data_IF_098628748269
#
_entry.id   IF_098628748269
#
_cell.length_a   1.000
_cell.length_b   1.000
_cell.length_c   1.000
_cell.angle_alpha   90.00
_cell.angle_beta   90.00
_cell.angle_gamma   90.00
#
_symmetry.space_group_name_H-M   'P 1'
#
loop_
_entity.id
_entity.type
_entity.pdbx_description
1 polymer ?
#
# COMPACT_ATOMS: atom_id res chain seq x y z
N UNK A 1 2.98 -8.86 3.65
CA UNK A 1 3.22 -9.17 1.85
C UNK A 1 2.21 -9.34 1.00
N UNK A 2 1.90 -8.45 -0.09
CA UNK A 2 1.00 -8.44 -1.38
C UNK A 2 1.31 -8.78 -2.26
N UNK A 3 0.61 -9.79 -2.60
CA UNK A 3 0.94 -10.14 -4.46
C UNK A 3 -0.39 -9.86 -5.49
N UNK A 4 0.04 -9.40 -6.73
CA UNK A 4 -1.32 -9.35 -7.71
C UNK A 4 -0.74 -9.08 -8.77
N UNK A 5 -1.48 -9.38 -9.68
CA UNK A 5 -1.72 -9.69 -11.23
C UNK A 5 -2.21 -8.40 -11.83
N UNK A 6 -1.08 -7.68 -12.17
CA UNK A 6 -1.38 -6.67 -13.35
C UNK A 6 -1.78 -6.94 -14.47
N UNK A 7 -2.57 -5.40 -14.98
CA UNK A 7 -3.20 -6.06 -16.80
C UNK A 7 -1.73 -6.04 -17.66
N UNK A 8 -1.70 -6.65 -18.63
CA UNK A 8 -0.55 -7.05 -19.30
C UNK A 8 0.36 -8.10 -18.96
N UNK A 9 0.29 -8.64 -17.86
CA UNK A 9 0.80 -10.23 -17.67
C UNK A 9 2.04 -10.02 -16.87
N UNK A 10 1.82 -8.61 -16.53
CA UNK A 10 2.85 -8.34 -15.25
C UNK A 10 2.46 -8.44 -14.16
N UNK A 11 3.31 -9.38 -12.89
CA UNK A 11 2.89 -9.33 -11.48
C UNK A 11 3.71 -8.32 -10.46
N UNK A 12 3.04 -8.06 -9.72
CA UNK A 12 2.97 -6.88 -8.90
C UNK A 12 3.29 -7.39 -7.22
N UNK A 13 4.01 -6.73 -6.46
CA UNK A 13 4.59 -7.27 -4.85
C UNK A 13 4.48 -6.03 -4.75
N UNK A 14 4.17 -5.75 -3.44
CA UNK A 14 4.86 -5.10 -2.35
C UNK A 14 4.75 -5.42 -1.40
N UNK A 15 5.83 -5.36 -0.65
CA UNK A 15 6.69 -6.19 0.49
C UNK A 15 7.23 -4.78 1.69
N UNK A 16 6.57 -4.82 2.70
CA UNK A 16 7.02 -4.16 3.71
C UNK A 16 8.35 -4.61 4.01
N UNK A 17 9.40 -3.34 4.74
CA UNK A 17 10.37 -3.34 4.98
C UNK A 17 9.95 -3.27 6.46
N UNK A 18 9.83 -4.14 7.31
CA UNK A 18 9.56 -3.89 9.05
C UNK A 18 10.41 -2.77 9.43
N UNK A 19 11.85 -3.38 8.98
CA UNK A 19 12.86 -2.71 9.96
C UNK A 19 13.01 -1.04 9.66
N UNK A 20 12.26 -0.78 8.25
CA UNK A 20 12.70 0.54 7.36
C UNK A 20 11.31 1.51 7.54
N UNK A 21 10.49 0.48 8.11
CA UNK A 21 8.79 1.02 8.43
C UNK A 21 8.42 1.43 6.99
N UNK A 22 8.70 0.93 5.76
CA UNK A 22 8.35 1.64 4.44
C UNK A 22 8.08 0.16 3.77
N UNK A 23 7.54 0.24 2.38
CA UNK A 23 7.12 -0.82 1.99
C UNK A 23 7.84 -0.55 -0.08
N UNK A 24 8.22 -1.82 -0.38
CA UNK A 24 8.85 -1.44 -1.77
C UNK A 24 7.97 -2.03 -2.83
N UNK A 25 8.06 -1.39 -4.04
CA UNK A 25 7.00 -2.30 -5.34
C UNK A 25 8.35 -3.03 -6.19
N UNK A 26 8.07 -4.14 -6.17
CA UNK A 26 8.79 -5.07 -7.34
C UNK A 26 7.99 -5.93 -8.42
N UNK A 27 8.15 -5.60 -9.54
CA UNK A 27 7.59 -6.21 -10.24
C UNK A 27 8.30 -7.98 -11.09
N UNK A 28 7.31 -8.86 -11.64
CA UNK A 28 8.14 -10.16 -12.23
C UNK A 28 7.36 -10.04 -13.60
N UNK A 29 7.68 -10.63 -14.84
CA UNK A 29 6.86 -11.16 -15.54
C UNK A 29 6.30 -12.30 -15.55
N UNK A 30 6.51 -13.33 -14.36
CA UNK A 30 6.35 -14.84 -14.67
C UNK A 30 5.69 -14.55 -13.06
N UNK A 31 6.23 -13.92 -12.26
CA UNK A 31 5.61 -14.33 -10.94
C UNK A 31 5.95 -14.90 -9.94
N UNK A 32 7.49 -15.93 -10.90
CA UNK A 32 8.28 -16.90 -10.03
C UNK A 32 9.52 -16.26 -9.68
N UNK A 33 10.27 -15.63 -10.80
CA UNK A 33 11.34 -15.16 -10.56
C UNK A 33 11.30 -13.71 -10.92
N UNK A 34 12.65 -13.08 -11.44
CA UNK A 34 13.40 -12.13 -12.44
C UNK A 34 12.31 -10.83 -11.44
N UNK A 35 12.63 -10.63 -10.08
CA UNK A 35 11.78 -9.88 -9.79
C UNK A 35 12.56 -8.20 -9.62
N UNK A 36 12.33 -7.31 -10.25
CA UNK A 36 12.76 -5.94 -10.18
C UNK A 36 12.28 -5.66 -9.17
N UNK A 37 13.61 -4.30 -8.66
CA UNK A 37 12.58 -3.29 -7.45
C UNK A 37 12.39 -2.19 -8.19
N UNK A 38 10.75 -1.90 -7.80
CA UNK A 38 10.67 -0.09 -9.03
C UNK A 38 10.89 0.46 -7.69
N UNK A 39 11.50 0.22 -6.82
CA UNK A 39 11.09 2.01 -5.73
C UNK A 39 10.00 1.11 -4.42
N UNK A 40 9.95 2.54 -3.66
CA UNK A 40 9.12 3.03 -2.68
C UNK A 40 7.77 3.00 -3.10
N UNK A 41 7.16 2.33 -2.68
CA UNK A 41 5.81 2.09 -2.44
C UNK A 41 5.05 2.95 -1.94
N UNK A 42 5.28 2.83 -0.44
CA UNK A 42 5.51 4.35 0.34
C UNK A 42 5.88 3.82 1.14
N UNK A 43 5.64 5.09 2.30
CA UNK A 43 6.72 6.36 3.56
C UNK A 43 5.47 6.44 4.51
N UNK A 44 5.39 5.58 5.46
CA UNK A 44 4.21 6.20 6.59
C UNK A 44 4.26 7.96 7.18
N UNK A 45 5.64 7.83 7.03
CA UNK A 45 5.98 9.11 7.59
C UNK A 45 5.73 10.37 6.26
N UNK A 46 5.60 9.87 5.17
CA UNK A 46 5.45 11.28 4.34
C UNK A 46 3.52 11.85 4.53
N UNK A 47 2.87 11.59 5.23
CA UNK A 47 1.80 11.95 5.43
C UNK A 47 0.90 11.87 4.28
N UNK A 48 0.91 11.04 3.30
CA UNK A 48 0.43 11.01 2.29
C UNK A 48 -1.20 10.99 1.72
N UNK A 49 -1.95 10.27 3.35
CA UNK A 49 -3.35 10.04 3.10
C UNK A 49 -3.54 10.60 3.78
N UNK A 50 -5.21 11.80 3.54
CA UNK A 50 -6.05 12.56 3.61
C UNK A 50 -6.92 11.79 3.84
N UNK A 51 -8.04 11.92 4.89
CA UNK A 51 -9.34 11.47 5.00
C UNK A 51 -10.74 12.94 4.10
N UNK A 52 -11.56 12.45 4.28
CA UNK A 52 -12.44 13.05 3.16
C UNK A 52 -12.45 14.11 3.43
N UNK A 53 -12.46 14.69 4.99
CA UNK A 53 -12.88 16.31 5.48
C UNK A 53 -11.22 17.16 5.46
N UNK A 54 -10.40 15.97 4.88
CA UNK A 54 -9.13 16.96 4.67
C UNK A 54 -8.22 17.15 5.73
N UNK A 55 -8.39 16.27 6.82
CA UNK A 55 -7.61 15.80 7.87
C UNK A 55 -6.49 15.55 7.42
N UNK A 56 -4.94 14.79 8.13
CA UNK A 56 -3.91 14.05 7.86
C UNK A 56 -3.83 13.76 9.06
N UNK A 57 -3.61 12.26 9.28
CA UNK A 57 -3.33 11.43 10.46
C UNK A 57 -2.01 11.15 10.52
N UNK A 58 -0.97 11.35 11.10
CA UNK A 58 0.28 10.39 11.40
C UNK A 58 0.31 9.32 11.55
N UNK A 59 1.57 8.01 10.40
CA UNK A 59 0.94 6.99 11.09
C UNK A 59 2.51 6.72 11.81
N UNK A 60 2.18 6.27 12.62
CA UNK A 60 3.54 5.47 13.19
C UNK A 60 3.88 4.23 12.39
N UNK A 61 2.97 2.87 11.61
CA UNK A 61 2.62 1.47 11.09
C UNK A 61 1.71 2.20 10.08
N UNK A 62 2.18 1.60 9.42
CA UNK A 62 1.05 1.21 7.81
C UNK A 62 1.92 -0.10 7.01
N UNK A 63 1.33 -1.04 7.57
CA UNK A 63 1.44 -2.77 7.37
C UNK A 63 0.42 -3.05 6.74
N UNK A 64 0.38 -4.48 6.11
CA UNK A 64 -0.24 -5.14 5.63
C UNK A 64 -1.12 -4.76 4.38
N UNK A 65 -0.32 -4.40 3.18
CA UNK A 65 -1.49 -3.79 2.42
C UNK A 65 -2.01 -4.97 1.69
N UNK A 66 -3.41 -4.39 1.38
CA UNK A 66 -4.31 -5.07 0.33
C UNK A 66 -5.08 -4.55 -0.54
N UNK A 67 -5.21 -5.28 -1.23
CA UNK A 67 -6.26 -4.80 -2.42
C UNK A 67 -7.87 -4.76 -2.95
N UNK A 68 -8.29 -4.11 -3.64
CA UNK A 68 -9.87 -3.76 -3.63
C UNK A 68 -9.68 -3.96 -4.98
N UNK A 69 -10.30 -4.76 -5.91
CA UNK A 69 -10.13 -5.35 -7.27
C UNK A 69 -11.44 -4.94 -7.93
N UNK A 70 -11.98 -3.90 -9.23
CA UNK A 70 -12.69 -3.46 -9.57
C UNK A 70 -12.47 -3.53 -11.09
N UNK A 71 -13.34 -4.16 -11.94
CA UNK A 71 -12.58 -4.50 -13.14
C UNK A 71 -11.49 -5.33 -13.61
N UNK A 72 -10.50 -6.12 -12.51
CA UNK A 72 -9.45 -6.75 -12.89
C UNK A 72 -8.50 -5.13 -12.81
N UNK A 73 -9.16 -3.95 -11.81
CA UNK A 73 -7.77 -3.00 -11.81
C UNK A 73 -7.74 -2.69 -10.05
N UNK A 74 -7.11 -2.52 -9.64
CA UNK A 74 -6.72 -1.85 -8.19
C UNK A 74 -7.48 -0.42 -7.92
N UNK A 75 -8.84 -0.59 -7.44
CA UNK A 75 -9.39 0.64 -7.12
C UNK A 75 -9.06 1.31 -5.89
N UNK A 76 -8.74 0.02 -4.84
CA UNK A 76 -8.45 0.70 -3.22
C UNK A 76 -7.10 0.22 -2.78
N UNK A 77 -6.12 0.64 -1.95
CA UNK A 77 -5.39 -0.25 -1.13
C UNK A 77 -6.54 -0.05 0.43
N UNK A 78 -6.00 -1.10 1.06
CA UNK A 78 -6.64 -1.54 2.26
C UNK A 78 -4.96 -1.29 3.25
N UNK A 79 -5.07 -0.61 4.45
CA UNK A 79 -3.74 -0.97 5.53
C UNK A 79 -4.47 -1.07 6.87
N UNK A 80 -3.15 -1.92 7.16
CA UNK A 80 -3.10 -1.74 9.07
C UNK A 80 -2.31 -0.83 9.34
N UNK A 81 -2.74 0.37 10.43
CA UNK A 81 -2.54 1.15 10.69
C UNK A 81 -2.46 1.60 12.32
N UNK A 82 -1.41 2.24 12.63
CA UNK A 82 -1.22 2.57 14.10
C UNK A 82 -0.68 4.03 14.47
N UNK A 83 -1.05 5.02 14.83
CA UNK A 83 -0.74 6.33 15.51
C UNK A 83 -0.08 6.89 16.42
N UNK A 84 0.10 5.47 17.11
CA UNK A 84 1.22 5.63 18.32
C UNK A 84 2.10 4.25 18.16
N UNK A 85 2.96 4.37 18.88
CA UNK A 85 3.73 2.92 19.39
C UNK A 85 2.74 2.18 19.93
N UNK A 86 2.67 1.00 19.75
CA UNK A 86 2.01 -0.03 20.00
C UNK A 86 1.58 -0.38 21.69
N UNK A 87 3.02 -0.23 22.57
CA UNK A 87 2.74 -0.07 23.91
C UNK A 87 2.07 1.62 24.27
N UNK A 88 1.67 2.11 23.30
CA UNK A 88 0.74 3.31 23.90
C UNK A 88 -0.94 3.04 23.11
N UNK A 89 -1.57 2.44 22.93
CA UNK A 89 -2.17 1.94 22.31
C UNK A 89 -3.42 2.23 23.07
N UNK A 90 -4.41 2.86 23.26
CA UNK A 90 -5.48 3.31 24.16
C UNK A 90 -7.14 2.60 24.06
N UNK A 91 -6.94 1.28 22.72
CA UNK A 91 -7.99 1.11 22.02
C UNK A 91 -9.11 2.12 21.61
N UNK A 92 -9.03 3.64 20.99
CA UNK A 92 -9.98 4.26 20.52
C UNK A 92 -9.49 4.85 19.66
N UNK A 93 -10.65 5.97 18.92
CA UNK A 93 -10.08 6.41 17.53
C UNK A 93 -8.99 7.61 17.40
N UNK A 94 -8.81 7.78 18.59
CA UNK A 94 -7.46 9.00 18.83
C UNK A 94 -6.16 8.20 18.79
N UNK A 95 -5.88 7.30 19.71
CA UNK A 95 -5.05 6.16 20.15
C UNK A 95 -4.85 5.09 19.78
N UNK A 96 -5.07 4.70 18.49
CA UNK A 96 -5.45 2.79 18.51
C UNK A 96 -5.04 2.36 16.44
N UNK A 97 -5.29 1.39 16.56
CA UNK A 97 -4.94 0.14 15.44
C UNK A 97 -6.01 0.58 14.64
N UNK A 98 -6.19 0.93 13.35
CA UNK A 98 -7.19 0.21 12.47
C UNK A 98 -7.07 0.14 10.85
N UNK A 99 -7.77 0.16 10.62
CA UNK A 99 -7.93 -0.40 8.96
C UNK A 99 -8.46 1.09 8.49
N UNK A 100 -7.41 1.44 7.65
CA UNK A 100 -8.02 2.17 6.43
C UNK A 100 -8.12 2.12 4.95
N UNK A 101 -9.27 2.76 4.36
CA UNK A 101 -9.84 2.56 2.23
C UNK A 101 -8.72 3.68 1.95
N UNK A 102 -7.35 3.28 1.06
CA UNK A 102 -6.91 4.57 0.46
C UNK A 102 -7.59 4.38 -0.96
N UNK A 103 -8.32 4.99 -1.98
CA UNK A 103 -8.77 5.18 -3.58
C UNK A 103 -7.27 5.24 -4.21
N UNK A 104 -7.11 4.29 -5.40
CA UNK A 104 -6.32 4.20 -5.92
C UNK A 104 -6.88 4.20 -7.47
N UNK A 105 -6.02 5.00 -8.70
CA UNK A 105 -6.51 4.79 -10.03
C UNK A 105 -5.75 3.55 -10.54
N UNK A 106 -5.87 2.21 -10.79
CA UNK A 106 -5.83 1.47 -10.90
C UNK A 106 -5.51 0.95 -12.52
N UNK A 107 -6.69 1.60 -13.48
CA UNK A 107 -6.77 2.31 -14.43
C UNK A 107 -5.30 2.71 -14.93
N UNK A 108 -5.31 3.83 -15.27
CA UNK A 108 -3.79 4.80 -14.99
C UNK A 108 -2.69 4.13 -14.73
N UNK A 109 -2.86 3.42 -13.59
CA UNK A 109 -1.44 2.54 -13.07
C UNK A 109 -1.02 1.43 -14.15
N UNK A 110 -2.36 0.41 -14.80
CA UNK A 110 -1.50 -0.38 -15.62
C UNK A 110 -1.53 -0.22 -16.70
N UNK A 111 -2.43 1.22 -17.13
CA UNK A 111 -1.61 1.73 -18.55
C UNK A 111 -0.53 1.67 -18.39
N UNK A 112 0.08 2.95 -17.51
CA UNK A 112 1.59 3.16 -17.17
C UNK A 112 2.44 2.09 -17.26
N UNK A 113 2.24 0.76 -16.32
CA UNK A 113 2.81 -0.32 -16.71
C UNK A 113 3.01 -0.95 -18.05
N UNK A 114 2.20 -1.05 -18.84
CA UNK A 114 2.31 -1.64 -20.06
C UNK A 114 2.97 -0.55 -21.06
N UNK A 115 2.75 0.12 -20.95
CA UNK A 115 3.69 1.22 -21.92
C UNK A 115 5.24 1.96 -21.06
N UNK A 116 5.25 0.63 -20.26
CA UNK A 116 6.89 0.56 -19.87
C UNK A 116 7.84 -0.58 -20.80
#
# INVERSE_FOLDING_TARGET
>A
MTGLLGYGGMYHLVVNCWSERKAFHLTSPDGIGNWTNQGLAYDPTADFVRYTDGTVNHWEKMERPGVVLVNGHVAAFTFAVIDVPKDQELGNDNHGSKVIVVPFDGVAFDRDTQNR
#
